data_IF_001408649778
#
_entry.id   IF_001408649778
#
_cell.length_a   1.000
_cell.length_b   1.000
_cell.length_c   1.000
_cell.angle_alpha   90.00
_cell.angle_beta   90.00
_cell.angle_gamma   90.00
#
_symmetry.space_group_name_H-M   'P 1'
#
loop_
_entity.id
_entity.type
_entity.pdbx_description
1 polymer ?
#
# COMPACT_ATOMS: atom_id res chain seq x y z
N UNK A 1 19.08 55.28 -41.75
CA UNK A 1 17.92 55.55 -40.83
C UNK A 1 17.30 54.24 -40.00
N UNK A 2 17.62 54.27 -38.53
CA UNK A 2 16.45 54.97 -37.72
C UNK A 2 15.73 53.81 -37.55
N UNK A 3 15.20 53.64 -36.32
CA UNK A 3 15.41 54.01 -34.80
C UNK A 3 15.35 52.81 -33.73
N UNK A 4 16.32 53.44 -32.52
CA UNK A 4 15.73 52.60 -31.75
C UNK A 4 14.89 52.95 -30.51
N UNK A 5 14.27 51.94 -29.64
CA UNK A 5 14.35 52.43 -28.01
C UNK A 5 13.89 51.25 -27.37
N UNK A 6 13.47 51.91 -25.98
CA UNK A 6 13.71 50.86 -24.63
C UNK A 6 12.91 52.08 -24.12
N UNK A 7 12.04 51.36 -22.64
CA UNK A 7 12.09 49.73 -21.76
C UNK A 7 10.46 49.68 -20.89
N UNK A 8 10.27 49.22 -20.38
CA UNK A 8 10.34 48.38 -19.66
C UNK A 8 9.74 47.13 -19.21
N UNK A 9 10.38 45.94 -18.03
CA UNK A 9 9.45 44.47 -18.05
C UNK A 9 8.74 44.78 -16.49
N UNK A 10 7.35 44.22 -16.13
CA UNK A 10 7.17 44.38 -15.29
C UNK A 10 5.86 42.78 -15.13
N UNK A 11 6.59 41.81 -14.45
CA UNK A 11 6.09 41.11 -13.37
C UNK A 11 4.54 41.19 -13.40
N UNK A 12 3.82 40.16 -13.63
CA UNK A 12 2.84 39.21 -12.79
C UNK A 12 3.05 37.54 -12.25
N UNK A 13 2.40 37.54 -10.79
CA UNK A 13 2.70 36.21 -10.50
C UNK A 13 1.72 34.83 -10.54
N UNK A 14 2.33 33.68 -10.54
CA UNK A 14 1.56 32.32 -10.53
C UNK A 14 0.62 33.07 -9.49
N UNK A 15 -0.69 31.98 -9.92
CA UNK A 15 -1.78 32.34 -8.94
C UNK A 15 -1.68 31.47 -8.09
N UNK A 16 -1.03 30.62 -7.06
CA UNK A 16 -1.19 29.56 -6.23
C UNK A 16 -2.20 29.66 -5.23
N UNK A 17 -3.11 28.73 -5.65
CA UNK A 17 -4.72 28.53 -4.65
C UNK A 17 -4.06 28.66 -3.10
N UNK A 18 -3.77 28.38 -2.33
CA UNK A 18 -3.82 28.49 -1.12
C UNK A 18 -4.97 28.63 -0.12
N UNK A 19 -5.59 27.26 0.09
CA UNK A 19 -7.06 27.26 0.94
C UNK A 19 -6.40 26.57 2.41
N UNK A 20 -6.41 27.13 3.46
CA UNK A 20 -6.59 26.42 5.25
C UNK A 20 -5.39 26.13 5.23
N UNK A 21 -4.26 26.86 5.90
CA UNK A 21 -3.80 26.33 7.26
C UNK A 21 -5.15 26.90 8.39
N UNK A 22 -5.10 26.07 9.44
CA UNK A 22 -5.74 26.64 10.58
C UNK A 22 -5.13 26.30 11.60
N UNK A 23 -5.03 27.23 12.78
CA UNK A 23 -4.15 27.03 14.02
C UNK A 23 -4.77 26.29 15.16
N UNK A 24 -3.57 25.86 15.72
CA UNK A 24 -3.87 25.39 17.55
C UNK A 24 -4.68 26.54 18.17
N UNK A 25 -5.90 25.99 18.43
CA UNK A 25 -6.69 26.92 19.14
C UNK A 25 -6.72 26.60 21.41
N UNK A 26 -6.05 27.01 22.07
CA UNK A 26 -6.02 27.19 23.15
C UNK A 26 -7.14 27.43 23.97
N UNK A 27 -8.13 26.61 24.57
CA UNK A 27 -9.08 27.05 24.88
C UNK A 27 -9.17 28.16 26.53
N UNK A 28 -9.08 29.78 26.37
CA UNK A 28 -8.76 30.10 27.66
C UNK A 28 -9.80 30.58 28.34
N UNK A 29 -10.19 29.61 29.18
CA UNK A 29 -11.76 30.18 29.99
C UNK A 29 -11.57 30.85 30.86
N UNK A 30 -12.07 32.32 30.86
CA UNK A 30 -12.20 33.42 31.44
C UNK A 30 -13.64 33.71 32.15
N UNK A 31 -14.13 32.87 33.26
CA UNK A 31 -15.29 32.87 33.96
C UNK A 31 -15.64 33.84 34.50
N UNK A 32 -16.56 34.74 33.99
CA UNK A 32 -17.16 35.86 35.45
C UNK A 32 -18.74 35.47 35.01
N UNK A 33 -18.95 34.60 36.07
CA UNK A 33 -20.41 34.53 36.29
C UNK A 33 -21.01 35.67 36.63
N UNK A 34 -21.92 36.77 36.07
CA UNK A 34 -22.73 37.54 36.64
C UNK A 34 -24.05 37.66 35.42
N UNK A 35 -25.38 37.84 36.43
CA UNK A 35 -26.63 37.97 35.95
C UNK A 35 -27.52 36.67 35.07
N UNK A 36 -28.68 37.11 36.22
CA UNK A 36 -29.15 35.57 35.81
C UNK A 36 -30.76 36.03 34.20
N UNK A 37 -30.29 35.22 33.44
CA UNK A 37 -31.16 35.74 31.90
C UNK A 37 -30.68 34.36 30.94
N UNK A 38 -31.74 33.42 31.23
CA UNK A 38 -31.17 32.77 30.25
C UNK A 38 -30.93 32.37 28.46
N UNK A 39 -30.11 32.35 28.09
CA UNK A 39 -29.77 31.59 27.12
C UNK A 39 -28.95 30.01 26.87
N UNK A 40 -29.42 29.39 26.70
CA UNK A 40 -29.02 27.90 26.18
C UNK A 40 -27.98 27.75 25.09
N UNK A 41 -26.95 28.46 24.84
CA UNK A 41 -26.29 28.62 23.54
C UNK A 41 -26.05 26.95 23.14
N UNK A 42 -26.84 26.41 22.19
CA UNK A 42 -27.02 25.20 21.98
C UNK A 42 -26.03 25.06 20.85
N UNK A 43 -25.11 25.22 21.33
CA UNK A 43 -23.49 24.75 20.04
C UNK A 43 -23.75 23.48 19.53
N UNK A 44 -24.53 23.39 18.48
CA UNK A 44 -24.51 22.19 17.19
C UNK A 44 -23.29 22.16 16.76
N UNK A 45 -22.39 21.06 17.51
CA UNK A 45 -20.81 20.52 16.89
C UNK A 45 -21.19 19.95 15.38
N UNK A 46 -21.31 20.45 14.14
CA UNK A 46 -21.19 20.16 13.12
C UNK A 46 -20.21 19.02 13.28
N UNK A 47 -20.03 18.00 13.14
CA UNK A 47 -18.95 17.04 12.90
C UNK A 47 -19.36 16.72 11.35
N UNK A 48 -18.11 17.64 10.20
CA UNK A 48 -17.92 17.48 9.10
C UNK A 48 -18.11 15.96 8.62
N UNK A 49 -18.94 15.82 8.56
CA UNK A 49 -19.16 14.50 7.38
C UNK A 49 -17.95 14.49 6.30
N UNK A 50 -16.84 13.97 6.31
CA UNK A 50 -15.83 13.48 4.88
C UNK A 50 -16.84 13.38 4.24
N UNK A 51 -17.27 13.59 3.18
CA UNK A 51 -17.26 12.86 1.62
C UNK A 51 -16.70 11.75 1.62
N UNK A 52 -18.03 10.41 0.74
CA UNK A 52 -17.67 10.01 1.08
C UNK A 52 -16.67 9.44 0.12
N UNK A 53 -15.44 8.20 0.71
CA UNK A 53 -14.19 8.47 -0.14
C UNK A 53 -14.43 7.40 -1.06
N UNK A 54 -14.84 7.83 -2.72
CA UNK A 54 -15.22 7.49 -3.46
C UNK A 54 -14.02 6.57 -3.70
N UNK A 55 -13.57 5.44 -3.81
CA UNK A 55 -12.73 4.29 -3.58
C UNK A 55 -11.38 4.66 -4.85
N UNK A 56 -10.26 4.31 -4.87
CA UNK A 56 -9.51 4.48 -5.78
C UNK A 56 -10.24 3.26 -6.70
N UNK A 57 -9.77 3.39 -7.84
CA UNK A 57 -10.16 2.08 -8.57
C UNK A 57 -9.40 0.57 -7.98
N UNK A 58 -9.66 0.04 -7.36
CA UNK A 58 -9.19 -1.18 -7.04
C UNK A 58 -9.27 -2.51 -7.70
N UNK A 59 -8.16 -3.13 -7.82
CA UNK A 59 -7.85 -3.94 -8.89
C UNK A 59 -7.82 -5.53 -8.55
N UNK A 60 -7.98 -5.87 -8.47
CA UNK A 60 -8.11 -7.70 -8.11
C UNK A 60 -6.93 -8.61 -8.69
N UNK A 61 -6.25 -8.81 -8.23
CA UNK A 61 -5.38 -10.36 -8.96
C UNK A 61 -5.51 -11.57 -8.03
N UNK A 62 -5.16 -12.29 -8.66
CA UNK A 62 -4.85 -14.13 -7.68
C UNK A 62 -4.14 -14.19 -8.12
N UNK A 63 -3.65 -15.22 -6.98
CA UNK A 63 -2.40 -15.64 -6.91
C UNK A 63 -2.00 -17.08 -6.35
N UNK A 64 -1.72 -17.73 -7.58
CA UNK A 64 -1.61 -19.50 -7.64
C UNK A 64 -0.31 -19.77 -6.65
N UNK A 65 -0.33 -20.46 -5.65
CA UNK A 65 0.35 -21.11 -4.60
C UNK A 65 1.84 -21.92 -5.47
N UNK A 66 1.59 -22.32 -6.73
CA UNK A 66 2.14 -23.28 -7.68
C UNK A 66 2.95 -22.04 -8.55
N UNK A 67 2.50 -20.78 -8.77
CA UNK A 67 3.49 -20.22 -9.61
C UNK A 67 4.40 -19.68 -9.25
N UNK A 68 5.21 -20.47 -9.44
CA UNK A 68 6.79 -19.62 -9.35
C UNK A 68 7.68 -18.86 -10.12
N UNK A 69 6.97 -18.55 -11.21
CA UNK A 69 6.84 -16.93 -12.02
C UNK A 69 6.13 -15.77 -11.00
N UNK A 70 5.15 -15.88 -10.88
CA UNK A 70 4.11 -15.44 -10.09
C UNK A 70 2.70 -14.73 -11.45
N UNK A 71 2.48 -13.98 -10.68
CA UNK A 71 1.48 -13.00 -11.36
C UNK A 71 1.75 -11.28 -11.55
N UNK A 72 1.72 -11.20 -12.86
CA UNK A 72 2.19 -9.83 -13.09
C UNK A 72 1.52 -9.12 -12.42
N UNK A 73 2.12 -7.50 -12.56
CA UNK A 73 0.97 -6.39 -12.17
C UNK A 73 2.12 -5.35 -12.87
N UNK A 74 1.50 -4.77 -13.87
CA UNK A 74 2.16 -3.41 -14.15
C UNK A 74 2.15 -2.10 -14.22
N UNK A 75 2.43 -1.04 -14.17
CA UNK A 75 2.08 0.41 -14.07
C UNK A 75 1.44 0.56 -15.22
N UNK A 76 0.57 1.31 -15.78
CA UNK A 76 0.08 1.56 -17.25
C UNK A 76 -0.42 2.91 -16.89
N UNK A 77 0.57 3.36 -16.22
CA UNK A 77 0.63 5.27 -15.97
C UNK A 77 1.31 5.47 -16.56
N UNK A 78 1.87 7.03 -17.36
CA UNK A 78 2.74 7.41 -17.96
C UNK A 78 3.66 8.61 -16.65
N UNK A 79 3.30 8.36 -15.47
CA UNK A 79 4.17 8.70 -14.28
C UNK A 79 4.64 7.86 -13.28
N UNK A 80 4.82 7.75 -12.43
CA UNK A 80 5.23 7.03 -11.03
C UNK A 80 3.92 6.59 -10.13
N UNK A 81 4.10 5.79 -9.41
CA UNK A 81 3.08 5.44 -8.52
C UNK A 81 3.47 4.86 -7.27
N UNK A 82 2.79 5.10 -6.44
CA UNK A 82 2.31 4.17 -5.18
C UNK A 82 1.28 3.23 -5.39
N UNK A 83 1.23 1.90 -5.39
CA UNK A 83 0.38 0.65 -5.13
C UNK A 83 0.59 0.52 -3.08
N UNK A 84 -0.56 0.34 -2.78
CA UNK A 84 -0.64 -0.33 -1.50
C UNK A 84 -1.56 -1.78 -1.89
N UNK A 85 -1.28 -2.53 -1.90
CA UNK A 85 -1.49 -3.69 -1.49
C UNK A 85 -2.04 -4.31 -0.22
N UNK A 86 -3.31 -5.47 -0.62
CA UNK A 86 -3.71 -6.04 0.81
C UNK A 86 -4.46 -7.88 0.25
N UNK A 87 -3.56 -8.57 0.98
CA UNK A 87 -4.05 -9.82 0.37
C UNK A 87 -4.94 -10.34 1.42
N UNK A 88 -5.33 -11.89 0.90
CA UNK A 88 -6.51 -12.42 1.61
C UNK A 88 -6.44 -13.76 1.20
N UNK A 89 -7.41 -14.18 1.62
CA UNK A 89 -6.92 -15.77 1.47
C UNK A 89 -6.09 -16.74 2.46
N UNK A 90 -5.65 -18.13 1.98
CA UNK A 90 -5.08 -18.71 2.39
C UNK A 90 -4.24 -20.26 1.83
N UNK A 91 -2.83 -20.35 1.81
CA UNK A 91 -2.50 -21.47 0.48
C UNK A 91 -1.39 -22.38 1.72
N UNK A 92 -0.80 -23.28 0.69
CA UNK A 92 -0.27 -24.09 1.50
C UNK A 92 1.45 -24.42 0.83
N UNK A 93 2.56 -24.23 1.51
CA UNK A 93 3.94 -24.21 1.00
C UNK A 93 4.29 -25.92 1.53
N UNK A 94 3.88 -26.29 2.79
CA UNK A 94 4.66 -27.78 2.62
C UNK A 94 2.83 -28.38 2.75
N UNK A 95 2.75 -29.28 1.95
CA UNK A 95 1.77 -30.80 2.70
C UNK A 95 1.63 -30.89 3.92
N UNK A 96 0.64 -31.44 4.61
CA UNK A 96 1.17 -32.51 5.95
C UNK A 96 1.49 -33.67 5.79
N UNK A 97 1.39 -34.51 4.67
CA UNK A 97 2.01 -35.65 3.99
C UNK A 97 3.57 -35.63 4.25
N UNK A 98 4.03 -34.30 4.15
CA UNK A 98 5.81 -34.20 4.27
C UNK A 98 6.42 -34.51 5.25
N UNK A 99 6.82 -35.63 5.23
CA UNK A 99 7.99 -35.97 6.87
C UNK A 99 9.10 -34.87 6.95
N UNK A 100 8.96 -34.82 8.30
CA UNK A 100 9.96 -33.67 9.20
C UNK A 100 9.35 -33.06 10.07
N UNK A 101 9.75 -33.15 11.55
CA UNK A 101 9.38 -32.61 12.49
C UNK A 101 9.79 -31.01 12.20
N UNK A 102 8.61 -30.41 13.42
CA UNK A 102 8.39 -28.65 13.16
C UNK A 102 7.98 -27.90 12.10
N UNK A 103 8.22 -28.64 10.87
CA UNK A 103 8.12 -28.12 9.71
C UNK A 103 6.44 -27.65 9.19
N UNK A 104 6.16 -26.30 8.98
CA UNK A 104 4.96 -25.48 8.90
C UNK A 104 4.31 -26.01 8.11
N UNK A 105 3.57 -27.21 8.22
CA UNK A 105 2.86 -27.60 7.40
C UNK A 105 1.02 -27.15 7.63
N UNK A 106 0.52 -27.17 6.66
CA UNK A 106 -0.89 -26.55 6.57
C UNK A 106 -1.31 -25.51 5.94
N UNK A 107 -2.55 -24.84 5.78
CA UNK A 107 -3.06 -23.62 5.21
C UNK A 107 -2.49 -22.57 6.18
N UNK A 108 -1.46 -21.75 5.62
CA UNK A 108 -1.21 -20.28 6.17
C UNK A 108 -1.88 -19.60 5.62
N UNK A 109 -1.70 -18.23 6.54
CA UNK A 109 -2.10 -16.89 5.70
C UNK A 109 -0.60 -16.21 4.62
N UNK A 110 -1.19 -15.08 3.90
CA UNK A 110 0.08 -14.25 3.28
C UNK A 110 0.98 -13.79 3.80
N UNK A 111 1.13 -13.94 5.50
CA UNK A 111 2.09 -13.76 6.49
C UNK A 111 3.20 -15.06 6.22
N UNK A 112 3.17 -15.99 5.90
CA UNK A 112 3.46 -17.30 6.14
C UNK A 112 4.11 -17.60 7.44
N UNK A 113 4.82 -18.76 7.63
CA UNK A 113 5.45 -18.82 8.87
C UNK A 113 6.73 -17.91 9.15
N UNK A 114 7.14 -17.24 10.39
CA UNK A 114 7.96 -16.62 10.65
C UNK A 114 8.84 -17.08 10.61
N UNK A 115 8.96 -18.31 11.40
CA UNK A 115 10.34 -18.88 12.31
C UNK A 115 11.14 -19.35 11.45
N UNK A 116 10.59 -19.50 9.70
CA UNK A 116 10.85 -20.28 8.46
C UNK A 116 11.84 -18.96 7.43
N UNK A 117 12.11 -18.00 8.40
CA UNK A 117 12.43 -16.78 7.64
C UNK A 117 13.85 -17.07 7.12
N UNK A 118 15.11 -17.87 8.12
CA UNK A 118 16.52 -17.95 7.92
C UNK A 118 16.52 -18.55 6.40
N UNK A 119 16.01 -19.82 6.01
CA UNK A 119 16.15 -20.24 4.60
C UNK A 119 16.97 -19.68 3.28
N UNK A 120 17.78 -20.03 3.00
CA UNK A 120 18.31 -19.39 2.27
C UNK A 120 17.95 -19.63 0.49
N UNK A 121 17.42 -21.11 0.28
CA UNK A 121 17.07 -21.88 -1.00
C UNK A 121 15.60 -21.49 -1.34
N UNK A 122 14.74 -20.58 -0.89
CA UNK A 122 13.43 -19.77 -1.15
C UNK A 122 14.13 -18.53 -1.82
N UNK A 123 13.12 -18.84 -2.92
CA UNK A 123 13.13 -17.22 -3.91
C UNK A 123 13.48 -16.30 -3.06
N UNK A 124 12.79 -16.06 -2.05
CA UNK A 124 13.43 -14.73 -1.26
C UNK A 124 13.55 -14.94 0.09
N UNK A 125 15.00 -15.19 0.34
CA UNK A 125 15.92 -15.30 1.55
C UNK A 125 15.46 -14.16 2.20
N UNK A 126 15.75 -14.45 3.59
CA UNK A 126 14.99 -13.37 4.75
C UNK A 126 13.17 -13.42 5.37
N UNK A 127 12.60 -13.60 4.02
CA UNK A 127 11.56 -13.27 4.47
C UNK A 127 11.03 -14.57 4.98
N UNK A 128 9.32 -14.55 5.53
CA UNK A 128 9.50 -15.96 5.88
C UNK A 128 8.90 -17.12 4.87
N UNK A 129 8.87 -18.17 4.95
CA UNK A 129 8.42 -19.06 3.92
C UNK A 129 7.05 -19.42 4.12
N UNK A 130 6.10 -19.18 2.58
CA UNK A 130 4.45 -19.35 2.06
C UNK A 130 4.00 -18.16 2.58
N UNK A 131 4.80 -16.98 2.83
CA UNK A 131 4.59 -15.87 2.35
C UNK A 131 4.15 -15.00 1.52
N UNK A 132 2.90 -14.14 1.29
CA UNK A 132 3.04 -13.21 -0.56
C UNK A 132 4.61 -12.43 -0.26
N UNK A 133 5.08 -12.31 -1.54
CA UNK A 133 6.16 -11.86 -1.71
C UNK A 133 6.55 -11.20 -3.09
N UNK A 134 6.51 -9.72 -3.13
CA UNK A 134 6.54 -8.96 -4.51
C UNK A 134 7.98 -8.95 -5.44
N UNK A 135 8.81 -9.43 -6.40
CA UNK A 135 9.84 -9.08 -7.15
C UNK A 135 9.53 -8.34 -8.08
N UNK A 136 10.43 -7.64 -8.42
CA UNK A 136 10.84 -7.13 -10.08
C UNK A 136 11.48 -8.03 -11.09
N UNK A 137 10.92 -8.03 -12.22
CA UNK A 137 11.40 -8.78 -13.22
C UNK A 137 12.98 -9.50 -13.31
N UNK A 138 14.37 -8.33 -12.78
CA UNK A 138 14.98 -9.41 -13.17
C UNK A 138 16.15 -9.00 -11.54
N UNK A 139 15.18 -9.04 -10.57
CA UNK A 139 15.70 -8.51 -9.49
C UNK A 139 14.79 -8.63 -7.88
N UNK A 140 15.84 -8.42 -6.82
CA UNK A 140 15.09 -8.93 -5.62
C UNK A 140 14.04 -8.92 -4.79
N UNK A 141 13.38 -9.37 -3.80
CA UNK A 141 11.92 -9.23 -3.15
C UNK A 141 11.64 -7.47 -3.06
N UNK A 142 10.86 -6.63 -2.93
CA UNK A 142 10.85 -5.62 -2.61
C UNK A 142 9.91 -4.99 -1.94
N UNK A 143 8.79 -6.23 -1.35
CA UNK A 143 7.55 -6.47 -0.38
C UNK A 143 7.23 -7.86 -0.18
N UNK A 144 6.93 -8.15 1.05
CA UNK A 144 6.37 -9.00 1.45
C UNK A 144 5.42 -8.97 2.86
N UNK A 145 4.34 -10.16 2.78
CA UNK A 145 3.53 -9.79 3.85
C UNK A 145 1.74 -10.00 3.44
N UNK A 146 0.98 -9.69 3.66
CA UNK A 146 -0.43 -10.10 3.95
C UNK A 146 -0.97 -8.65 3.58
N UNK A 147 -0.15 -7.12 3.69
CA UNK A 147 -0.58 -5.42 3.53
C UNK A 147 1.02 -5.62 3.09
N UNK A 148 1.07 -4.16 2.64
CA UNK A 148 2.26 -3.16 2.61
C UNK A 148 2.27 -1.97 1.23
N UNK A 149 3.34 -1.79 0.91
CA UNK A 149 3.28 -0.66 -0.29
C UNK A 149 4.79 -1.03 -1.24
N UNK A 150 4.37 -0.66 -2.67
CA UNK A 150 5.11 -0.49 -3.56
C UNK A 150 5.73 1.00 -4.35
N UNK A 151 6.69 1.10 -4.67
CA UNK A 151 6.75 2.32 -5.87
C UNK A 151 6.98 1.68 -6.92
N UNK A 152 6.35 2.10 -8.23
CA UNK A 152 6.57 1.50 -9.55
C UNK A 152 6.25 2.75 -10.50
N UNK A 153 7.93 2.60 -10.99
CA UNK A 153 7.54 3.68 -12.61
C UNK A 153 6.98 3.61 -13.70
N UNK A 154 7.02 4.29 -14.56
CA UNK A 154 6.04 4.03 -15.74
C UNK A 154 6.24 2.43 -16.45
N UNK A 155 5.21 2.14 -16.80
CA UNK A 155 6.08 0.40 -17.42
C UNK A 155 6.40 -0.63 -16.61
N UNK A 156 6.58 0.10 -15.51
CA UNK A 156 7.17 -1.40 -14.57
C UNK A 156 6.54 -2.40 -14.21
N UNK A 157 6.99 -3.52 -14.51
CA UNK A 157 6.03 -4.83 -13.62
C UNK A 157 6.78 -5.30 -12.54
N UNK A 158 5.63 -5.95 -11.82
CA UNK A 158 6.35 -6.68 -10.97
C UNK A 158 5.56 -8.37 -10.57
N UNK A 159 6.12 -9.03 -9.88
CA UNK A 159 5.55 -10.14 -9.95
C UNK A 159 5.30 -10.54 -8.48
N UNK A 160 3.51 -10.75 -8.18
CA UNK A 160 3.20 -11.63 -6.70
C UNK A 160 3.20 -12.81 -6.30
N UNK A 161 3.30 -13.60 -5.85
CA UNK A 161 3.49 -15.15 -5.59
C UNK A 161 4.06 -15.24 -4.24
N UNK A 162 3.59 -16.94 -4.06
CA UNK A 162 4.59 -17.10 -2.70
C UNK A 162 5.85 -17.41 -2.58
N UNK A 163 6.44 -17.06 -1.41
CA UNK A 163 8.11 -17.70 -1.05
C UNK A 163 8.19 -18.58 -0.70
N UNK A 164 8.48 -19.37 -1.24
CA UNK A 164 9.01 -21.21 -1.27
C UNK A 164 10.09 -21.46 -2.15
N UNK A 165 10.74 -22.78 -1.56
CA UNK A 165 12.08 -22.90 -2.03
C UNK A 165 11.88 -23.27 -3.47
N UNK A 166 13.19 -22.71 -4.03
CA UNK A 166 13.33 -22.88 -5.44
C UNK A 166 12.97 -24.33 -6.20
N UNK A 167 11.81 -24.27 -7.15
CA UNK A 167 11.81 -25.50 -7.94
C UNK A 167 10.90 -26.27 -7.39
N UNK A 168 10.44 -26.21 -5.90
CA UNK A 168 9.66 -27.14 -5.03
C UNK A 168 8.01 -26.53 -5.14
N UNK A 169 7.71 -26.03 -5.87
CA UNK A 169 6.16 -25.07 -6.25
C UNK A 169 5.21 -26.23 -6.66
N UNK A 170 5.12 -27.38 -6.97
CA UNK A 170 4.37 -28.04 -7.59
C UNK A 170 3.55 -29.03 -6.55
N UNK A 171 3.69 -28.89 -5.13
CA UNK A 171 2.73 -29.74 -4.29
C UNK A 171 1.61 -28.74 -3.18
N UNK A 172 2.44 -27.46 -4.08
CA UNK A 172 1.65 -26.03 -2.94
C UNK A 172 -0.10 -26.30 -3.42
N UNK A 173 -0.48 -25.75 -2.56
CA UNK A 173 -2.06 -25.69 -2.59
C UNK A 173 -2.78 -24.09 -2.46
N UNK A 174 -3.99 -23.79 -2.86
CA UNK A 174 -4.90 -22.71 -2.80
C UNK A 174 -4.33 -21.45 -3.57
N UNK A 175 -4.54 -20.83 -3.32
CA UNK A 175 -4.86 -19.29 -3.84
C UNK A 175 -5.15 -18.00 -3.30
N UNK A 176 -4.20 -16.90 -2.97
CA UNK A 176 -4.49 -15.75 -2.86
C UNK A 176 -4.90 -14.83 -3.33
N UNK A 177 -5.86 -13.84 -2.63
CA UNK A 177 -6.77 -12.72 -3.69
C UNK A 177 -6.10 -11.82 -2.76
N UNK A 178 -5.81 -10.54 -4.40
CA UNK A 178 -4.41 -9.43 -3.57
C UNK A 178 -5.16 -8.00 -3.80
N UNK A 179 -5.99 -7.70 -3.00
CA UNK A 179 -6.50 -6.21 -3.68
C UNK A 179 -5.53 -5.12 -3.81
N UNK A 180 -5.15 -4.14 -5.10
CA UNK A 180 -4.46 -2.88 -5.01
C UNK A 180 -5.04 -2.15 -5.54
N UNK A 181 -4.54 -1.37 -5.14
CA UNK A 181 -4.97 0.20 -4.68
C UNK A 181 -3.89 1.30 -4.75
N UNK A 182 -3.85 2.29 -6.01
CA UNK A 182 -3.21 3.36 -6.54
C UNK A 182 -3.34 4.45 -5.10
N UNK A 183 -2.37 4.78 -4.12
CA UNK A 183 -2.43 5.61 -3.51
C UNK A 183 -1.95 7.37 -4.20
N UNK A 184 -3.35 8.13 -3.85
CA UNK A 184 -3.30 9.48 -4.32
C UNK A 184 -2.46 10.88 -4.17
#
# INVERSE_FOLDING_TARGET
>A
MTESNNVNPQNHQSKFWNFWTTLPGIITATGTLLGSGGLVALIQIFKPQMPPSNPSPQTRIEVDAKSESGTPYTNSKDKPVQIKFHAQGKWLAIPQHISGDNLPKGYMSPNGAGDFASNTDKLCPGHALGALVVKKDQGNCIASGAEGTINLEPGQTVYFLMNDVKGLYKDNEGVVKVDLSVVK
#
